data_IF_417729472833
#
_entry.id   IF_417729472833
#
_cell.length_a   1.000
_cell.length_b   1.000
_cell.length_c   1.000
_cell.angle_alpha   90.00
_cell.angle_beta   90.00
_cell.angle_gamma   90.00
#
_symmetry.space_group_name_H-M   'P 1'
#
loop_
_entity.id
_entity.type
_entity.pdbx_description
1 polymer ?
#
# COMPACT_ATOMS: atom_id res chain seq x y z
N UNK A 1 22.72 -11.52 -18.21
CA UNK A 1 21.22 -11.16 -17.27
C UNK A 1 21.64 -9.34 -17.09
N UNK A 2 20.44 -8.94 -17.11
CA UNK A 2 20.77 -7.06 -17.14
C UNK A 2 20.66 -6.69 -15.76
N UNK A 3 21.10 -5.55 -15.25
CA UNK A 3 20.88 -5.23 -14.22
C UNK A 3 19.87 -5.39 -13.52
N UNK A 4 18.88 -4.66 -14.01
CA UNK A 4 17.66 -4.27 -13.50
C UNK A 4 16.84 -6.15 -13.71
N UNK A 5 17.69 -7.16 -13.98
CA UNK A 5 16.80 -8.39 -13.87
C UNK A 5 17.41 -9.14 -12.89
N UNK A 6 18.79 -8.80 -12.81
CA UNK A 6 19.59 -9.21 -11.20
C UNK A 6 18.93 -8.05 -10.25
N UNK A 7 18.98 -7.00 -10.37
CA UNK A 7 18.38 -6.41 -8.76
C UNK A 7 16.99 -7.14 -8.48
N UNK A 8 15.92 -7.27 -9.33
CA UNK A 8 14.52 -7.78 -9.45
C UNK A 8 14.87 -9.26 -9.15
N UNK A 9 15.14 -9.90 -9.22
CA UNK A 9 15.83 -11.22 -8.28
C UNK A 9 16.15 -11.30 -7.37
N UNK A 10 17.07 -10.28 -7.17
CA UNK A 10 17.96 -10.11 -5.88
C UNK A 10 16.93 -9.85 -4.76
N UNK A 11 16.09 -8.64 -4.89
CA UNK A 11 14.59 -8.16 -4.22
C UNK A 11 14.02 -9.20 -3.84
N UNK A 12 13.38 -10.14 -4.76
CA UNK A 12 13.07 -11.57 -4.51
C UNK A 12 13.66 -12.13 -3.57
N UNK A 13 14.37 -12.21 -3.49
CA UNK A 13 15.31 -13.33 -1.90
C UNK A 13 15.43 -12.60 -0.98
N UNK A 14 16.09 -11.60 -0.89
CA UNK A 14 15.63 -10.32 0.13
C UNK A 14 14.58 -10.13 0.80
N UNK A 15 13.20 -10.42 0.07
CA UNK A 15 12.29 -10.47 0.32
C UNK A 15 11.70 -11.37 1.11
N UNK A 16 11.84 -12.76 0.66
CA UNK A 16 11.92 -13.99 0.93
C UNK A 16 12.39 -14.21 2.12
N UNK A 17 13.41 -13.80 2.44
CA UNK A 17 14.14 -14.01 3.72
C UNK A 17 13.82 -13.06 4.59
N UNK A 18 12.70 -11.73 4.65
CA UNK A 18 12.36 -11.03 5.42
C UNK A 18 11.48 -11.06 5.93
N UNK A 19 10.54 -11.81 4.88
CA UNK A 19 8.57 -12.30 5.55
C UNK A 19 8.99 -13.51 5.96
N UNK A 20 10.55 -14.58 5.73
CA UNK A 20 10.26 -15.46 6.62
C UNK A 20 10.74 -15.59 7.81
N UNK A 21 11.94 -14.07 8.23
CA UNK A 21 11.80 -13.82 9.23
C UNK A 21 10.80 -13.34 10.45
N UNK A 22 9.73 -12.49 9.77
CA UNK A 22 8.40 -11.63 9.92
C UNK A 22 8.17 -13.15 9.88
N UNK A 23 7.79 -14.13 9.70
CA UNK A 23 6.78 -15.34 10.19
C UNK A 23 7.08 -15.76 11.50
N UNK A 24 8.39 -16.33 11.78
CA UNK A 24 8.93 -16.58 12.70
C UNK A 24 8.93 -15.84 13.75
N UNK A 25 8.89 -14.49 13.69
CA UNK A 25 8.73 -13.27 14.77
C UNK A 25 6.97 -13.31 15.14
N UNK A 26 6.15 -13.78 13.90
CA UNK A 26 4.62 -13.47 14.41
C UNK A 26 4.20 -14.88 15.06
N UNK A 27 4.57 -16.10 14.73
CA UNK A 27 4.47 -17.33 15.71
C UNK A 27 4.87 -17.26 17.36
N UNK A 28 6.25 -16.48 17.06
CA UNK A 28 6.62 -16.10 18.99
C UNK A 28 5.51 -15.21 19.28
N UNK A 29 5.18 -13.81 18.67
CA UNK A 29 4.50 -12.86 19.53
C UNK A 29 3.13 -12.97 19.42
N UNK A 30 3.12 -14.56 18.53
CA UNK A 30 0.90 -15.03 18.06
C UNK A 30 0.34 -13.79 17.75
N UNK A 31 0.80 -13.31 16.55
CA UNK A 31 -0.03 -12.41 16.23
C UNK A 31 0.65 -11.77 14.59
N UNK A 32 -0.07 -12.52 13.69
CA UNK A 32 0.24 -12.26 12.04
C UNK A 32 0.37 -10.97 11.64
N UNK A 33 -0.67 -9.84 11.97
CA UNK A 33 -1.00 -8.45 11.44
C UNK A 33 0.16 -7.77 11.67
N UNK A 34 1.71 -8.37 11.83
CA UNK A 34 2.49 -7.55 11.83
C UNK A 34 3.51 -7.43 10.46
N UNK A 35 2.57 -8.40 9.18
CA UNK A 35 2.54 -8.49 8.12
C UNK A 35 2.40 -7.29 7.26
N UNK A 36 1.17 -6.09 7.71
CA UNK A 36 0.57 -5.32 7.66
C UNK A 36 1.75 -3.55 7.99
N UNK A 37 2.24 -4.02 8.89
CA UNK A 37 3.21 -2.77 9.15
C UNK A 37 4.46 -3.32 7.98
N UNK A 38 4.74 -4.46 8.10
CA UNK A 38 5.86 -4.69 7.15
C UNK A 38 5.95 -4.32 5.98
N UNK A 39 4.53 -4.55 5.28
CA UNK A 39 3.96 -4.18 3.99
C UNK A 39 4.81 -2.32 3.56
N UNK A 40 4.56 -1.41 4.15
CA UNK A 40 5.23 -0.27 3.91
C UNK A 40 6.71 -0.41 4.19
N UNK A 41 7.61 -0.90 5.10
CA UNK A 41 8.63 -1.23 5.06
C UNK A 41 9.21 -2.13 4.15
N UNK A 42 9.09 -3.02 3.72
CA UNK A 42 8.93 -3.80 3.01
C UNK A 42 9.57 -3.05 1.17
N UNK A 43 8.78 -2.32 0.79
CA UNK A 43 8.62 -1.54 -0.13
C UNK A 43 9.95 -0.41 0.03
N UNK A 44 10.41 0.34 1.28
CA UNK A 44 11.24 0.99 1.23
C UNK A 44 12.45 0.18 1.06
N UNK A 45 12.78 -0.71 1.86
CA UNK A 45 13.79 -1.67 1.95
C UNK A 45 14.01 -1.94 0.47
N UNK A 46 13.37 -2.37 -0.11
CA UNK A 46 13.45 -3.14 -2.48
C UNK A 46 14.16 -2.00 -2.92
N UNK A 47 13.78 -0.60 -2.22
CA UNK A 47 13.72 0.78 -3.10
C UNK A 47 15.17 1.17 -2.89
N UNK A 48 15.41 1.22 -1.60
CA UNK A 48 17.25 1.40 -0.78
C UNK A 48 18.13 -0.04 -1.32
N UNK A 49 17.65 -1.04 -1.70
CA UNK A 49 18.12 -2.07 -1.72
C UNK A 49 18.82 -1.75 -3.45
N UNK A 50 17.75 -1.26 -4.71
CA UNK A 50 17.91 -1.05 -5.59
C UNK A 50 19.26 0.37 -5.39
N UNK A 51 18.60 1.07 -4.77
CA UNK A 51 19.91 2.02 -4.71
C UNK A 51 21.03 2.19 -4.05
N UNK A 52 21.57 0.91 -3.22
CA UNK A 52 23.04 0.12 -2.52
C UNK A 52 23.40 -0.31 -3.79
N UNK A 53 22.83 -0.70 -4.90
CA UNK A 53 23.70 -1.73 -5.80
C UNK A 53 23.88 -0.68 -7.37
N UNK A 54 22.97 0.01 -7.50
CA UNK A 54 22.76 1.04 -8.77
C UNK A 54 23.92 2.14 -8.92
N UNK A 55 24.48 1.43 -9.91
CA UNK A 55 26.51 2.49 -10.17
C UNK A 55 25.75 4.10 -11.15
N UNK A 56 24.96 4.65 -11.02
CA UNK A 56 24.12 6.13 -11.41
C UNK A 56 22.88 6.28 -10.23
N UNK A 57 22.92 7.38 -10.24
CA UNK A 57 21.81 8.48 -9.30
C UNK A 57 21.11 8.94 -10.62
N UNK A 58 19.99 9.09 -10.77
CA UNK A 58 19.36 10.35 -11.77
C UNK A 58 18.86 11.11 -10.65
N UNK A 59 18.10 12.09 -10.96
CA UNK A 59 17.08 13.10 -9.94
C UNK A 59 15.66 12.22 -9.84
N UNK A 60 15.19 11.30 -11.11
CA UNK A 60 13.99 10.44 -11.16
C UNK A 60 14.46 9.62 -9.81
N UNK A 61 15.52 8.66 -10.12
CA UNK A 61 15.36 7.52 -9.23
C UNK A 61 15.39 8.61 -7.70
N UNK A 62 16.23 9.45 -7.28
CA UNK A 62 16.15 10.37 -5.82
C UNK A 62 14.81 10.65 -5.26
N UNK A 63 14.17 11.61 -6.97
CA UNK A 63 12.27 11.36 -6.31
C UNK A 63 11.96 10.22 -5.88
N UNK A 64 11.45 9.25 -6.90
CA UNK A 64 11.54 7.69 -6.27
C UNK A 64 11.39 7.34 -4.92
N UNK A 65 12.72 7.29 -4.41
CA UNK A 65 13.72 6.81 -3.45
C UNK A 65 12.70 7.73 -2.13
N UNK A 66 12.79 9.25 -2.03
CA UNK A 66 11.91 10.10 -1.25
C UNK A 66 10.81 9.60 -0.87
N UNK A 67 10.00 9.73 -2.47
CA UNK A 67 8.72 9.58 -2.27
C UNK A 67 8.23 7.77 -1.43
N UNK A 68 8.38 7.08 -1.85
CA UNK A 68 8.79 5.50 -1.27
C UNK A 68 9.01 5.72 -0.18
N UNK A 69 9.98 6.54 0.24
CA UNK A 69 10.27 6.43 1.58
C UNK A 69 9.12 7.42 2.95
N UNK A 70 9.13 8.09 2.04
CA UNK A 70 7.95 9.02 2.87
C UNK A 70 6.80 8.19 2.91
N UNK A 71 5.89 8.25 2.13
CA UNK A 71 5.03 6.59 2.21
C UNK A 71 4.71 5.79 3.04
N UNK A 72 6.40 5.05 2.80
CA UNK A 72 5.74 3.43 3.53
C UNK A 72 6.58 3.57 4.52
N UNK A 73 7.31 4.42 5.32
CA UNK A 73 7.29 4.60 6.66
C UNK A 73 6.48 5.75 7.36
N UNK A 74 5.54 6.46 7.08
CA UNK A 74 3.82 7.06 7.32
C UNK A 74 3.39 5.76 7.20
N UNK A 75 2.80 4.52 6.33
CA UNK A 75 2.11 3.59 6.22
C UNK A 75 2.34 3.02 7.69
N UNK A 76 3.65 2.71 7.81
CA UNK A 76 4.23 1.12 8.56
C UNK A 76 3.96 1.83 9.92
N UNK A 77 4.29 3.28 10.00
CA UNK A 77 3.85 4.05 11.49
C UNK A 77 1.99 4.07 12.11
N UNK A 78 1.69 4.77 10.50
CA UNK A 78 0.20 4.67 11.05
C UNK A 78 -0.23 3.61 11.31
N UNK A 79 0.17 2.23 10.65
CA UNK A 79 -0.59 0.83 11.03
C UNK A 79 -0.05 0.60 12.43
N UNK A 80 0.80 0.71 12.67
CA UNK A 80 1.86 0.14 13.71
C UNK A 80 1.30 1.42 15.09
N UNK A 81 0.65 2.44 15.30
CA UNK A 81 0.34 2.78 16.14
C UNK A 81 -1.53 2.98 16.24
N UNK A 82 -2.05 2.26 15.03
CA UNK A 82 -3.60 2.42 15.12
C UNK A 82 -3.43 0.83 15.74
N UNK A 83 -2.60 -0.40 15.58
CA UNK A 83 -2.67 -1.66 15.93
C UNK A 83 -2.24 -1.84 17.53
N UNK A 84 -1.83 -0.33 18.34
CA UNK A 84 -0.64 -0.90 19.25
C UNK A 84 -1.68 -1.32 20.44
N UNK A 85 -1.13 -2.24 21.41
CA UNK A 85 -2.22 -2.71 22.32
C UNK A 85 -3.45 -3.24 22.10
N UNK A 86 -3.18 -3.50 20.49
CA UNK A 86 -5.13 -4.26 20.26
C UNK A 86 -4.94 -5.94 19.79
N UNK A 87 -5.55 -7.06 19.73
CA UNK A 87 -5.43 -7.62 19.50
C UNK A 87 -5.11 -7.66 18.09
N UNK A 88 -4.68 -9.48 17.97
CA UNK A 88 -4.46 -9.29 16.11
C UNK A 88 -5.78 -9.15 15.35
N UNK A 89 -4.83 -8.76 13.81
CA UNK A 89 -6.65 -8.43 13.26
C UNK A 89 -7.48 -9.91 13.36
N UNK A 90 -9.14 -9.01 13.07
CA UNK A 90 -9.72 -9.80 12.96
C UNK A 90 -9.40 -11.00 11.81
N UNK A 91 -8.72 -10.65 10.56
CA UNK A 91 -8.78 -11.74 9.21
C UNK A 91 -8.25 -12.88 9.90
N UNK A 92 -6.77 -12.26 10.70
CA UNK A 92 -5.90 -12.86 10.85
C UNK A 92 -6.32 -13.92 12.19
N UNK A 93 -6.68 -13.29 12.64
CA UNK A 93 -7.67 -14.68 14.02
C UNK A 93 -8.87 -15.04 13.80
N UNK A 94 -9.39 -14.95 12.76
CA UNK A 94 -10.25 -15.63 11.97
C UNK A 94 -9.55 -17.10 11.42
N UNK A 95 -9.03 -16.68 10.53
CA UNK A 95 -8.11 -17.50 10.03
C UNK A 95 -7.34 -18.61 11.19
N UNK A 96 -6.38 -17.77 12.45
CA UNK A 96 -5.87 -19.23 13.32
C UNK A 96 -6.96 -19.92 13.90
N UNK A 97 -8.15 -19.26 14.32
CA UNK A 97 -9.06 -20.10 15.09
C UNK A 97 -9.78 -21.51 13.76
N UNK A 98 -9.55 -21.36 12.60
CA UNK A 98 -10.04 -21.86 11.73
C UNK A 98 -9.25 -22.95 11.31
N UNK A 99 -7.67 -22.80 11.48
CA UNK A 99 -6.97 -23.68 10.88
C UNK A 99 -6.48 -24.41 11.88
N UNK A 100 -6.28 -23.70 13.46
CA UNK A 100 -5.98 -24.71 14.46
C UNK A 100 -4.75 -25.11 14.56
N UNK A 101 -3.97 -26.14 14.85
CA UNK A 101 -2.80 -26.83 15.05
C UNK A 101 -2.17 -26.63 13.62
N UNK A 102 -2.95 -26.42 11.90
CA UNK A 102 -2.44 -26.02 11.21
C UNK A 102 -1.85 -24.66 10.95
N UNK A 103 -1.88 -23.62 11.80
CA UNK A 103 -2.16 -22.11 11.37
C UNK A 103 -0.67 -21.61 11.19
N UNK A 104 0.51 -22.47 11.57
CA UNK A 104 1.79 -21.94 10.95
C UNK A 104 2.30 -21.69 10.19
N UNK A 105 2.29 -23.14 9.55
CA UNK A 105 2.47 -23.69 7.89
C UNK A 105 1.17 -22.94 7.16
N UNK A 106 -0.07 -22.54 7.52
CA UNK A 106 -0.81 -21.80 6.47
C UNK A 106 -0.63 -20.78 6.30
N UNK A 107 0.01 -19.89 7.59
CA UNK A 107 0.43 -18.65 8.11
C UNK A 107 1.23 -18.12 6.89
N UNK A 108 2.27 -19.08 6.24
CA UNK A 108 3.30 -19.41 6.36
C UNK A 108 3.16 -18.94 4.72
N UNK A 109 2.23 -19.48 4.19
CA UNK A 109 2.10 -19.62 2.26
C UNK A 109 0.99 -18.17 2.17
N UNK A 110 -0.22 -18.23 3.20
CA UNK A 110 -1.32 -17.56 2.85
C UNK A 110 -1.02 -16.01 3.40
N UNK A 111 -0.26 -15.70 3.98
CA UNK A 111 -0.50 -14.71 4.93
C UNK A 111 1.41 -14.10 4.26
N UNK A 112 2.18 -14.60 4.43
CA UNK A 112 3.54 -14.24 4.20
C UNK A 112 4.10 -14.24 3.52
N UNK A 113 4.34 -15.27 2.44
CA UNK A 113 4.80 -15.48 1.09
C UNK A 113 3.76 -14.94 -0.06
N UNK A 114 2.68 -15.20 0.42
CA UNK A 114 1.81 -14.43 -1.08
C UNK A 114 2.10 -12.88 -0.46
N UNK A 115 1.93 -11.57 0.58
CA UNK A 115 2.39 -10.86 0.84
C UNK A 115 3.98 -10.66 0.38
N UNK A 116 4.78 -11.20 0.62
CA UNK A 116 6.10 -11.22 0.26
C UNK A 116 6.10 -10.90 -1.61
N UNK A 117 5.26 -12.30 -2.08
CA UNK A 117 5.30 -12.33 -3.81
C UNK A 117 4.89 -11.44 -4.07
N UNK A 118 3.74 -10.71 -3.96
CA UNK A 118 2.84 -9.27 -4.09
C UNK A 118 3.72 -8.52 -3.97
N UNK A 119 4.45 -7.67 -2.85
CA UNK A 119 4.89 -7.04 -2.53
C UNK A 119 6.23 -6.76 -3.47
N UNK A 120 6.74 -8.15 -3.84
CA UNK A 120 8.21 -8.32 -4.90
C UNK A 120 7.91 -7.59 -6.21
N UNK A 121 6.33 -8.50 -6.52
CA UNK A 121 5.75 -7.35 -8.27
C UNK A 121 5.24 -6.22 -8.09
N UNK A 122 4.95 -5.87 -6.84
CA UNK A 122 4.35 -4.60 -7.28
C UNK A 122 5.41 -3.76 -6.53
N UNK A 123 6.45 -3.64 -6.42
CA UNK A 123 8.07 -3.23 -6.23
C UNK A 123 8.76 -2.65 -7.57
N UNK A 124 7.68 -3.08 -9.18
CA UNK A 124 8.62 -3.22 -10.04
C UNK A 124 8.92 -1.93 -10.72
N UNK A 125 7.65 -1.09 -10.52
CA UNK A 125 8.49 0.30 -10.71
C UNK A 125 9.49 0.92 -10.04
N UNK A 126 9.36 0.94 -8.50
CA UNK A 126 10.39 1.28 -7.79
C UNK A 126 12.00 0.80 -8.48
N UNK A 127 11.99 -0.08 -9.27
CA UNK A 127 13.37 -0.92 -9.39
C UNK A 127 13.72 -0.92 -11.27
N UNK A 128 12.88 -0.02 -11.54
CA UNK A 128 13.00 0.32 -13.27
C UNK A 128 13.63 1.12 -13.56
N UNK A 129 13.70 1.96 -12.74
CA UNK A 129 14.35 3.45 -13.69
C UNK A 129 15.35 2.86 -14.36
N UNK A 130 15.84 3.35 -15.44
CA UNK A 130 17.04 3.25 -16.16
C UNK A 130 17.86 4.53 -16.21
N UNK A 131 18.86 4.94 -16.55
CA UNK A 131 19.54 5.87 -16.92
C UNK A 131 20.43 5.68 -17.90
N UNK A 132 19.49 6.36 -18.96
CA UNK A 132 20.09 6.36 -20.52
C UNK A 132 20.73 7.49 -21.22
N UNK A 133 21.45 7.73 -22.27
CA UNK A 133 21.46 8.86 -22.79
C UNK A 133 20.07 9.21 -23.84
N UNK A 134 19.67 10.52 -23.61
CA UNK A 134 18.29 11.27 -23.96
C UNK A 134 17.22 11.12 -23.59
N UNK A 135 17.18 10.60 -22.30
CA UNK A 135 15.98 10.86 -20.70
C UNK A 135 16.95 12.00 -19.96
N UNK A 136 16.12 13.11 -19.77
CA UNK A 136 16.07 13.96 -19.53
C UNK A 136 16.53 13.54 -17.46
N UNK A 137 17.11 14.33 -16.66
CA UNK A 137 17.22 14.06 -15.35
C UNK A 137 15.98 13.81 -14.66
N UNK A 138 14.87 14.52 -14.84
CA UNK A 138 13.37 14.51 -14.34
C UNK A 138 12.94 14.72 -16.32
N UNK A 139 12.21 13.74 -16.66
CA UNK A 139 11.09 13.80 -17.23
C UNK A 139 9.72 14.28 -17.44
N UNK A 140 8.97 15.04 -18.06
CA UNK A 140 7.26 15.35 -17.58
C UNK A 140 6.74 14.48 -17.00
N UNK A 141 7.35 13.44 -17.08
CA UNK A 141 6.02 12.02 -17.08
C UNK A 141 6.52 11.81 -15.69
N UNK A 142 7.81 12.33 -15.06
CA UNK A 142 8.12 11.83 -13.72
C UNK A 142 7.29 13.15 -12.76
N UNK A 143 7.28 14.53 -13.22
CA UNK A 143 6.24 15.77 -12.88
C UNK A 143 4.85 15.12 -12.62
N UNK A 144 4.49 14.46 -13.60
CA UNK A 144 2.73 14.22 -13.66
C UNK A 144 2.75 13.38 -12.61
N UNK A 145 3.52 12.07 -12.79
CA UNK A 145 3.51 10.90 -11.72
C UNK A 145 3.58 11.50 -10.22
N UNK A 146 4.91 12.38 -9.91
CA UNK A 146 4.65 12.98 -8.06
C UNK A 146 3.87 13.97 -7.91
N UNK A 147 3.15 14.63 -8.84
CA UNK A 147 1.64 14.87 -8.48
C UNK A 147 0.69 14.48 -8.15
N UNK A 148 0.55 13.58 -9.48
CA UNK A 148 -0.30 12.72 -9.02
C UNK A 148 -0.33 11.87 -7.61
N UNK A 149 1.06 11.04 -7.07
CA UNK A 149 1.34 10.98 -5.69
C UNK A 149 1.07 12.00 -4.65
N UNK A 150 1.10 13.30 -5.12
CA UNK A 150 1.01 14.18 -3.60
C UNK A 150 -0.12 13.97 -3.49
N UNK A 151 -1.08 14.25 -4.67
CA UNK A 151 -2.76 13.84 -4.69
C UNK A 151 -3.57 12.73 -3.69
N UNK A 152 -2.34 11.86 -4.58
CA UNK A 152 -2.83 10.24 -3.39
C UNK A 152 -2.38 10.54 -2.25
N UNK A 153 -1.29 11.18 -1.80
CA UNK A 153 -0.96 10.87 -0.55
C UNK A 153 -1.71 12.04 0.53
N UNK A 154 -2.09 12.95 -0.13
CA UNK A 154 -3.17 13.56 0.51
C UNK A 154 -4.48 13.53 0.89
N UNK A 155 -5.18 12.51 -0.05
CA UNK A 155 -6.23 11.63 0.53
C UNK A 155 -5.88 10.41 1.66
N UNK A 156 -4.87 10.09 1.44
CA UNK A 156 -4.42 8.61 2.08
C UNK A 156 -4.16 9.29 3.70
N UNK A 157 -3.26 10.07 3.82
CA UNK A 157 -2.79 11.45 4.60
C UNK A 157 -4.18 11.70 5.85
N UNK A 158 -4.95 12.50 4.66
CA UNK A 158 -6.13 13.11 5.62
C UNK A 158 -6.92 12.12 6.07
N UNK A 159 -7.35 11.34 4.90
CA UNK A 159 -8.99 10.23 4.83
C UNK A 159 -8.18 8.76 6.87
N UNK A 160 -7.10 9.07 6.72
CA UNK A 160 -6.63 8.49 7.62
C UNK A 160 -6.68 8.93 9.13
N UNK A 161 -6.24 10.45 9.09
CA UNK A 161 -5.87 11.11 10.04
C UNK A 161 -7.58 11.47 10.65
N UNK A 162 -8.19 12.19 9.82
CA UNK A 162 -9.71 12.42 9.74
C UNK A 162 -10.20 11.20 11.16
N UNK A 163 -10.18 9.71 10.25
CA UNK A 163 -10.91 8.81 10.52
C UNK A 163 -10.42 8.38 11.93
N UNK A 164 -9.18 8.44 12.21
CA UNK A 164 -8.58 8.27 13.56
C UNK A 164 -9.09 9.19 14.58
N UNK A 165 -8.99 10.35 14.70
CA UNK A 165 -9.84 11.28 15.21
C UNK A 165 -11.21 10.75 15.44
N UNK A 166 -12.28 10.81 14.14
CA UNK A 166 -13.35 10.47 14.48
C UNK A 166 -13.44 9.32 15.48
N UNK A 167 -12.81 8.52 15.30
CA UNK A 167 -12.68 7.43 16.09
C UNK A 167 -12.61 7.54 17.70
N UNK A 168 -11.84 8.38 17.89
CA UNK A 168 -11.11 8.91 19.16
C UNK A 168 -12.21 9.41 20.39
N UNK A 169 -13.34 9.73 19.23
CA UNK A 169 -14.42 10.85 20.20
C UNK A 169 -15.23 9.60 20.77
N UNK A 170 -15.73 9.92 21.61
CA UNK A 170 -16.77 8.80 21.93
C UNK A 170 -18.56 9.15 21.83
N UNK A 171 -18.55 10.41 21.20
CA UNK A 171 -19.80 10.90 20.66
C UNK A 171 -19.77 10.14 19.24
N UNK A 172 -19.05 10.05 18.54
CA UNK A 172 -18.83 9.27 17.44
C UNK A 172 -19.14 7.76 17.26
N UNK A 173 -19.27 7.12 18.70
CA UNK A 173 -19.86 5.69 18.59
C UNK A 173 -20.45 5.38 18.09
N UNK A 174 -20.64 4.30 16.94
CA UNK A 174 -21.63 3.74 15.89
C UNK A 174 -21.59 4.96 14.86
N UNK A 175 -21.34 6.18 14.82
CA UNK A 175 -21.67 7.38 14.01
C UNK A 175 -20.77 6.28 12.97
N UNK A 176 -20.99 7.53 11.37
CA UNK A 176 -20.26 7.29 10.07
C UNK A 176 -19.16 8.81 10.06
N UNK A 177 -18.54 8.48 9.34
CA UNK A 177 -17.86 9.23 9.27
C UNK A 177 -17.72 9.81 7.69
N UNK A 178 -18.46 11.15 7.63
CA UNK A 178 -18.66 11.23 5.83
C UNK A 178 -18.46 13.06 5.87
N UNK A 179 -17.69 13.51 6.58
CA UNK A 179 -17.18 14.69 6.63
C UNK A 179 -15.51 14.66 6.06
N UNK A 180 -15.09 15.92 5.51
CA UNK A 180 -13.84 15.99 5.30
C UNK A 180 -13.47 15.47 3.34
N UNK A 181 -12.70 14.18 3.74
CA UNK A 181 -11.86 13.80 2.26
C UNK A 181 -13.01 12.58 2.32
N UNK A 182 -13.95 11.71 2.96
CA UNK A 182 -14.65 11.19 3.06
C UNK A 182 -16.18 11.47 2.69
N UNK A 183 -15.82 12.78 2.37
CA UNK A 183 -17.31 12.90 1.68
C UNK A 183 -16.80 13.36 0.32
N UNK A 184 -16.20 13.30 -0.41
CA UNK A 184 -16.13 12.99 -2.00
C UNK A 184 -16.29 11.39 -2.62
N UNK A 185 -14.87 11.12 -1.16
CA UNK A 185 -15.48 9.24 -1.54
C UNK A 185 -15.35 8.29 -0.70
N UNK A 186 -15.71 7.24 -0.45
CA UNK A 186 -16.03 6.28 1.16
C UNK A 186 -14.95 6.06 1.14
N UNK A 187 -13.87 5.52 0.29
CA UNK A 187 -12.30 5.05 0.53
C UNK A 187 -11.20 5.78 0.28
N UNK A 188 -11.07 6.70 1.23
CA UNK A 188 -10.17 7.89 0.49
C UNK A 188 -8.92 7.39 0.70
N UNK A 189 -8.71 6.86 1.44
CA UNK A 189 -6.83 5.99 1.69
C UNK A 189 -6.59 4.75 0.91
N UNK A 190 -7.55 4.32 0.27
CA UNK A 190 -7.41 3.06 -0.79
C UNK A 190 -7.49 4.28 -1.83
N UNK A 191 -8.06 4.98 -2.39
CA UNK A 191 -8.08 5.99 -3.58
C UNK A 191 -6.90 6.14 -3.36
N UNK A 192 -5.77 7.15 -2.17
CA UNK A 192 -5.07 7.36 -2.46
C UNK A 192 -3.94 6.56 -2.48
N UNK A 193 -3.41 5.26 -1.69
CA UNK A 193 -2.69 4.32 -2.05
C UNK A 193 -2.65 3.99 -3.78
N UNK A 194 -3.47 3.68 -4.37
CA UNK A 194 -3.71 3.50 -5.75
C UNK A 194 -3.21 4.62 -6.71
N UNK A 195 -3.33 5.87 -6.29
CA UNK A 195 -2.86 6.90 -6.60
C UNK A 195 -1.24 6.97 -6.91
N UNK A 196 -1.10 6.60 -5.98
CA UNK A 196 0.79 7.10 -5.31
C UNK A 196 1.18 5.89 -5.95
N UNK A 197 0.62 4.46 -6.59
CA UNK A 197 1.21 3.56 -7.25
C UNK A 197 1.18 3.86 -9.02
N UNK A 198 -0.23 4.50 -9.21
CA UNK A 198 0.14 4.75 -10.51
C UNK A 198 1.14 6.06 -10.75
N UNK A 199 1.51 6.63 -9.22
CA UNK A 199 2.15 7.85 -9.93
C UNK A 199 3.88 7.59 -9.64
N UNK A 200 3.95 6.03 -9.11
CA UNK A 200 5.21 5.46 -9.02
C UNK A 200 5.37 5.28 -10.35
N UNK A 201 4.24 3.90 -10.97
CA UNK A 201 4.36 3.91 -12.37
C UNK A 201 4.82 5.20 -13.53
N UNK A 202 4.01 6.28 -13.34
CA UNK A 202 4.17 7.23 -14.76
C UNK A 202 5.93 7.97 -13.89
N UNK A 203 6.17 8.16 -12.74
CA UNK A 203 7.51 8.43 -12.67
C UNK A 203 8.50 7.42 -13.55
N UNK A 204 8.43 5.98 -12.67
CA UNK A 204 9.31 4.62 -14.09
C UNK A 204 8.97 4.79 -15.23
N UNK A 205 7.69 5.17 -15.88
CA UNK A 205 7.87 4.92 -17.18
C UNK A 205 8.49 5.98 -18.14
N UNK A 206 8.53 7.23 -17.72
CA UNK A 206 8.94 8.29 -17.78
C UNK A 206 10.59 7.94 -17.84
N UNK A 207 10.79 7.08 -17.08
CA UNK A 207 12.73 7.18 -17.60
C UNK A 207 12.87 5.26 -18.36
N UNK A 208 12.04 4.81 -18.52
CA UNK A 208 12.06 3.71 -19.18
C UNK A 208 11.56 2.68 -18.70
N UNK A 209 10.85 2.51 -17.66
CA UNK A 209 10.33 1.90 -16.61
C UNK A 209 8.75 1.23 -17.38
N UNK A 210 8.44 1.77 -18.22
CA UNK A 210 6.89 1.64 -18.58
C UNK A 210 6.22 0.42 -18.89
N UNK A 211 7.10 -0.48 -18.98
CA UNK A 211 6.50 -2.65 -18.33
C UNK A 211 6.09 -1.98 -17.33
N UNK A 212 6.44 -1.65 -16.20
CA UNK A 212 5.77 -1.96 -15.05
C UNK A 212 4.27 -1.77 -14.64
N UNK A 213 3.13 -1.55 -16.15
CA UNK A 213 2.52 -0.61 -15.88
C UNK A 213 1.04 -1.87 -14.70
N UNK A 214 1.61 -3.54 -14.99
CA UNK A 214 1.23 -4.12 -14.34
C UNK A 214 0.98 -4.20 -12.64
N UNK A 215 2.15 -3.24 -11.90
CA UNK A 215 2.23 -3.03 -10.88
C UNK A 215 0.92 -1.79 -10.14
N UNK A 216 0.60 -1.03 -10.77
CA UNK A 216 -0.46 -0.35 -10.22
C UNK A 216 -1.78 -1.15 -10.23
N UNK A 217 -2.02 -1.67 -11.64
CA UNK A 217 -2.87 -2.46 -12.17
C UNK A 217 -3.27 -3.54 -10.73
N UNK A 218 -2.60 -3.96 -10.49
CA UNK A 218 -2.11 -5.43 -9.49
C UNK A 218 -2.45 -4.86 -8.08
N UNK A 219 -2.04 -3.69 -7.88
CA UNK A 219 -2.31 -3.03 -6.44
C UNK A 219 -3.82 -2.14 -6.35
N UNK A 220 -4.24 -1.49 -7.24
CA UNK A 220 -5.52 -1.15 -7.96
C UNK A 220 -6.10 -2.32 -7.29
N UNK A 221 -6.49 -3.52 -8.23
CA UNK A 221 -7.20 -5.08 -8.32
C UNK A 221 -7.57 -5.17 -6.63
N UNK A 222 -5.84 -5.70 -6.38
CA UNK A 222 -5.71 -5.90 -4.74
C UNK A 222 -7.10 -5.02 -3.68
N UNK A 223 -7.06 -3.76 -3.95
CA UNK A 223 -7.57 -2.32 -2.91
C UNK A 223 -9.16 -2.82 -3.23
N UNK A 224 -9.33 -2.93 -4.71
CA UNK A 224 -11.02 -3.10 -5.15
C UNK A 224 -11.69 -4.20 -4.84
N UNK A 225 -10.91 -5.45 -4.94
CA UNK A 225 -11.74 -6.77 -5.13
C UNK A 225 -11.38 -7.54 -3.88
N UNK A 226 -10.08 -7.60 -3.81
CA UNK A 226 -9.52 -8.91 -2.81
C UNK A 226 -9.31 -7.80 -1.64
N UNK A 227 -9.29 -6.94 -0.94
CA UNK A 227 -8.73 -6.49 0.06
C UNK A 227 -9.08 -4.95 0.19
N UNK A 228 -9.70 -4.93 1.02
CA UNK A 228 -10.07 -2.96 1.15
C UNK A 228 -11.54 -2.86 0.74
N UNK A 229 -12.05 -2.24 -0.28
CA UNK A 229 -13.18 -1.59 -0.67
C UNK A 229 -14.61 -2.69 -0.40
N UNK A 230 -14.54 -3.77 -1.50
CA UNK A 230 -15.26 -4.71 -1.36
C UNK A 230 -15.55 -5.39 -0.16
N UNK A 231 -14.84 -5.74 0.67
CA UNK A 231 -14.98 -6.15 1.94
C UNK A 231 -15.60 -5.41 3.02
N UNK A 232 -15.17 -3.99 3.04
CA UNK A 232 -15.62 -3.07 4.06
C UNK A 232 -17.06 -2.08 3.83
N UNK A 233 -17.43 -2.61 1.95
CA UNK A 233 -18.66 -2.30 1.85
C UNK A 233 -19.82 -3.59 2.49
N UNK A 234 -19.08 -4.77 2.29
CA UNK A 234 -20.36 -6.07 2.73
C UNK A 234 -20.21 -5.81 4.17
N UNK A 235 -19.59 -5.11 4.87
CA UNK A 235 -19.63 -5.23 5.99
C UNK A 235 -19.76 -3.63 6.90
N UNK A 236 -20.40 -2.79 6.01
CA UNK A 236 -21.03 -1.50 6.49
C UNK A 236 -22.47 -1.43 5.55
N UNK A 237 -22.71 -2.29 4.97
CA UNK A 237 -24.22 -2.31 4.10
C UNK A 237 -25.59 -2.56 5.39
N UNK A 238 -24.91 -2.87 6.26
CA UNK A 238 -26.11 -3.01 7.19
C UNK A 238 -25.71 -2.14 8.67
N UNK A 239 -25.06 -0.91 8.10
CA UNK A 239 -24.96 0.39 9.44
C UNK A 239 -25.84 1.13 9.15
N UNK A 240 -26.33 1.81 10.05
CA UNK A 240 -27.34 2.71 10.01
C UNK A 240 -27.06 3.91 9.34
N UNK A 241 -28.08 4.85 8.32
CA UNK A 241 -27.31 5.52 7.63
C UNK A 241 -26.05 5.40 6.43
N UNK A 242 -25.63 4.46 6.30
CA UNK A 242 -24.79 3.82 5.15
C UNK A 242 -24.89 3.66 3.57
N UNK A 243 -26.68 3.56 3.34
CA UNK A 243 -27.36 3.34 2.01
C UNK A 243 -27.06 4.85 1.74
N UNK A 244 -27.77 5.80 2.49
CA UNK A 244 -27.88 6.84 2.27
C UNK A 244 -26.43 7.91 1.89
N UNK A 245 -25.24 7.67 2.56
CA UNK A 245 -23.88 7.78 1.91
C UNK A 245 -23.84 7.30 0.88
N UNK A 246 -23.93 5.87 0.81
CA UNK A 246 -23.44 5.43 -0.47
C UNK A 246 -24.43 5.95 -1.99
N UNK A 247 -25.07 6.37 -1.50
CA UNK A 247 -25.59 6.97 -2.90
C UNK A 247 -25.57 8.41 -3.00
N UNK A 248 -24.76 8.98 -2.08
CA UNK A 248 -24.78 10.73 -2.55
C UNK A 248 -22.87 10.38 -2.37
N UNK A 249 -22.34 9.70 -1.87
CA UNK A 249 -20.74 9.67 -1.94
C UNK A 249 -20.17 8.30 -3.03
N UNK A 250 -19.31 8.99 -3.94
CA UNK A 250 -18.57 7.76 -4.76
C UNK A 250 -18.03 6.91 -4.17
N UNK A 251 -17.78 5.58 -4.69
CA UNK A 251 -16.84 4.18 -4.08
C UNK A 251 -15.70 4.53 -3.55
N UNK A 252 -14.72 5.12 -4.67
CA UNK A 252 -13.59 4.83 -5.07
C UNK A 252 -13.18 6.49 -5.46
N UNK A 253 -12.90 6.74 -6.54
CA UNK A 253 -12.57 7.88 -7.50
C UNK A 253 -13.51 9.04 -6.56
N UNK A 254 -12.61 10.35 -6.03
CA UNK A 254 -13.24 11.48 -5.30
C UNK A 254 -13.85 12.29 -6.42
N UNK A 255 -14.81 12.41 -6.01
CA UNK A 255 -16.13 13.15 -6.84
C UNK A 255 -17.10 13.90 -5.74
N UNK A 256 -17.61 15.27 -6.00
CA UNK A 256 -18.48 16.17 -5.64
C UNK A 256 -19.82 15.29 -4.91
N UNK A 257 -20.20 15.29 -4.09
CA UNK A 257 -21.06 14.56 -3.28
C UNK A 257 -22.39 14.87 -3.95
N UNK A 258 -23.16 13.66 -4.37
CA UNK A 258 -24.52 14.42 -5.09
C UNK A 258 -25.61 14.59 -4.14
N UNK A 259 -26.72 15.53 -4.57
CA UNK A 259 -27.45 16.67 -3.66
C UNK A 259 -28.89 15.36 -3.10
#
# INVERSE_FOLDING_TARGET
>A
MTLTTYIFILSGWAIFVLVTFLWLVSLLIKNASIVDVFWGIGFVFIAWLDYSISPFMSSTKWLLLILITIWGLRLALHIGIRNRGKPEDFRYAKWRKEHGKGWPLISYFQVFLLQGFLMWIIAAPLISIRVTDGIPPLPPLAVIGALIWVYGFFFEAVGDWQLARFKADPANKGKLMTSGVWKYTRHPNYFGDAAQWWGFYLIAAGAGGWWTIFSPIVMTFLLLKVSGVAMLEKTMKDKPGYKEYAQKTSAFIPMPPNS
#
